data_IF_803751600505
#
_entry.id   IF_803751600505
#
_cell.length_a   1.000
_cell.length_b   1.000
_cell.length_c   1.000
_cell.angle_alpha   90.00
_cell.angle_beta   90.00
_cell.angle_gamma   90.00
#
_symmetry.space_group_name_H-M   'P 1'
#
loop_
_entity.id
_entity.type
_entity.pdbx_description
1 polymer ?
#
# COMPACT_ATOMS: atom_id res chain seq x y z
N UNK A 1 -3.22 8.08 17.34
CA UNK A 1 -3.12 6.57 17.22
C UNK A 1 -4.53 6.66 16.43
N UNK A 2 -4.62 6.58 15.41
CA UNK A 2 -5.33 5.95 14.33
C UNK A 2 -5.43 5.01 13.75
N UNK A 3 -6.27 4.12 13.27
CA UNK A 3 -5.93 2.53 12.73
C UNK A 3 -6.69 2.94 10.86
N UNK A 4 -5.71 2.61 10.50
CA UNK A 4 -5.91 1.66 9.23
C UNK A 4 -7.18 1.68 8.08
N UNK A 5 -7.31 1.68 7.36
CA UNK A 5 -8.05 1.31 5.56
C UNK A 5 -7.50 0.52 5.34
N UNK A 6 -8.11 -0.88 5.43
CA UNK A 6 -8.07 -1.75 4.08
C UNK A 6 -9.38 -1.40 3.10
N UNK A 7 -8.81 -1.39 2.11
CA UNK A 7 -10.08 -1.04 0.44
C UNK A 7 -10.20 -2.90 0.51
N UNK A 8 -11.26 -3.29 0.84
CA UNK A 8 -11.73 -4.50 -0.12
C UNK A 8 -12.17 -3.59 -1.81
N UNK A 9 -11.84 -4.16 -2.61
CA UNK A 9 -12.49 -3.79 -4.20
C UNK A 9 -12.86 -5.63 -4.58
N UNK A 10 -14.04 -5.30 -4.30
CA UNK A 10 -14.66 -6.54 -5.51
C UNK A 10 -15.22 -6.07 -6.78
N UNK A 11 -14.84 -6.65 -7.66
CA UNK A 11 -15.29 -6.20 -9.22
C UNK A 11 -15.20 -4.82 -9.65
N UNK A 12 -14.68 -5.84 -11.24
CA UNK A 12 -15.70 -6.26 -12.21
C UNK A 12 -14.51 -7.25 -13.34
N UNK A 13 -14.95 -8.41 -13.18
CA UNK A 13 -15.08 -9.76 -14.48
C UNK A 13 -16.47 -9.48 -15.08
N UNK A 14 -16.08 -8.79 -16.76
CA UNK A 14 -17.00 -8.66 -17.23
C UNK A 14 -17.50 -10.00 -17.98
N UNK A 15 -18.51 -10.28 -17.43
CA UNK A 15 -19.35 -11.62 -18.31
C UNK A 15 -19.93 -11.13 -19.61
N UNK A 16 -19.37 -11.61 -20.70
CA UNK A 16 -19.27 -11.70 -22.03
C UNK A 16 -20.45 -13.44 -22.03
N UNK A 17 -22.13 -13.10 -21.89
CA UNK A 17 -23.12 -13.73 -22.80
C UNK A 17 -23.05 -14.09 -23.68
N UNK A 18 -22.85 -15.05 -24.05
CA UNK A 18 -22.93 -15.84 -26.22
C UNK A 18 -24.09 -16.86 -25.53
N UNK A 19 -25.53 -16.21 -25.61
CA UNK A 19 -26.42 -16.90 -26.06
C UNK A 19 -25.98 -18.33 -27.16
N UNK A 20 -26.43 -19.28 -26.12
CA UNK A 20 -26.27 -20.69 -26.57
C UNK A 20 -27.28 -21.33 -27.98
N UNK A 21 -26.71 -22.27 -28.31
CA UNK A 21 -28.16 -23.53 -28.91
C UNK A 21 -27.11 -25.28 -28.48
N UNK A 22 -28.59 -25.89 -28.21
CA UNK A 22 -28.16 -27.32 -27.88
C UNK A 22 -27.08 -28.41 -28.03
N UNK A 23 -26.72 -29.18 -27.20
CA UNK A 23 -26.59 -30.59 -27.67
C UNK A 23 -26.85 -31.55 -26.39
N UNK A 24 -27.09 -32.24 -25.73
CA UNK A 24 -27.42 -34.16 -25.21
C UNK A 24 -25.46 -34.28 -25.17
N UNK A 25 -25.18 -34.67 -24.07
CA UNK A 25 -24.49 -36.29 -23.18
C UNK A 25 -22.99 -36.10 -22.56
N UNK A 26 -22.86 -36.83 -21.44
CA UNK A 26 -21.67 -37.52 -21.31
C UNK A 26 -20.79 -36.96 -20.45
N UNK A 27 -20.69 -37.72 -19.18
CA UNK A 27 -19.45 -38.56 -18.63
C UNK A 27 -19.59 -37.24 -17.62
N UNK A 28 -19.86 -37.71 -15.82
CA UNK A 28 -19.14 -36.87 -15.18
C UNK A 28 -17.74 -36.70 -14.89
N UNK A 29 -16.68 -36.03 -15.63
CA UNK A 29 -15.07 -36.27 -15.40
C UNK A 29 -15.15 -35.74 -14.18
N UNK A 30 -14.65 -36.90 -12.90
CA UNK A 30 -14.18 -36.34 -11.60
C UNK A 30 -12.10 -35.88 -12.48
N UNK A 31 -12.77 -34.45 -12.56
CA UNK A 31 -11.04 -33.65 -12.74
C UNK A 31 -10.76 -33.41 -11.13
N UNK A 32 -9.67 -34.62 -10.71
CA UNK A 32 -8.98 -34.35 -9.24
C UNK A 32 -7.89 -33.73 -9.66
N UNK A 33 -8.35 -32.12 -8.81
CA UNK A 33 -7.78 -31.07 -9.25
C UNK A 33 -5.87 -31.28 -8.22
N UNK A 34 -5.30 -31.42 -9.31
CA UNK A 34 -3.77 -31.61 -8.37
C UNK A 34 -3.19 -29.97 -7.40
N UNK A 35 -3.87 -30.17 -6.46
CA UNK A 35 -3.22 -28.76 -5.24
C UNK A 35 -2.03 -28.85 -5.11
N UNK A 36 -1.58 -28.15 -6.29
CA UNK A 36 -0.39 -27.53 -6.42
C UNK A 36 0.29 -26.92 -5.25
N UNK A 37 0.81 -27.20 -4.20
CA UNK A 37 1.32 -26.27 -3.04
C UNK A 37 2.11 -25.36 -3.44
N UNK A 38 1.53 -24.14 -3.71
CA UNK A 38 2.35 -22.91 -3.67
C UNK A 38 2.81 -22.52 -2.01
N UNK A 39 3.63 -21.58 -2.02
CA UNK A 39 4.36 -20.67 -0.87
C UNK A 39 3.59 -20.11 -0.29
N UNK A 40 3.20 -19.28 0.41
CA UNK A 40 2.88 -17.99 1.10
C UNK A 40 3.60 -17.11 1.90
N UNK A 41 3.83 -15.98 1.52
CA UNK A 41 4.68 -14.88 1.65
C UNK A 41 3.76 -14.64 2.59
N UNK A 42 4.25 -14.03 3.82
CA UNK A 42 3.56 -13.85 4.84
C UNK A 42 4.14 -12.00 5.15
N UNK A 43 3.70 -11.03 4.49
CA UNK A 43 4.33 -9.89 5.27
C UNK A 43 3.16 -9.12 5.65
N UNK A 44 4.15 -8.68 6.40
CA UNK A 44 2.89 -7.03 7.05
C UNK A 44 3.21 -5.89 7.02
N UNK A 45 2.04 -5.46 6.07
CA UNK A 45 2.22 -3.55 6.01
C UNK A 45 1.37 -2.70 6.88
N UNK A 46 1.70 -1.51 6.92
CA UNK A 46 0.86 -0.79 7.65
C UNK A 46 1.73 0.65 7.39
N UNK A 47 0.64 1.90 8.08
CA UNK A 47 0.57 3.06 7.28
C UNK A 47 0.81 4.11 8.90
N UNK A 48 1.62 5.08 8.94
CA UNK A 48 1.56 5.70 9.69
C UNK A 48 2.03 7.46 9.62
N UNK A 49 0.93 8.27 9.49
CA UNK A 49 1.40 9.60 9.60
C UNK A 49 2.06 9.79 10.99
N UNK A 50 3.48 9.98 10.78
CA UNK A 50 4.57 10.48 12.38
C UNK A 50 4.53 11.68 12.64
N UNK A 51 3.42 12.90 12.06
CA UNK A 51 3.65 14.12 12.30
C UNK A 51 5.28 14.92 11.52
N UNK A 52 6.38 13.98 12.32
CA UNK A 52 7.61 14.93 11.93
C UNK A 52 8.69 13.31 12.00
N UNK A 53 9.37 13.18 10.77
CA UNK A 53 10.36 11.97 11.39
C UNK A 53 11.85 12.43 11.99
N UNK A 54 11.80 14.11 12.21
CA UNK A 54 12.96 14.40 12.99
C UNK A 54 13.23 13.98 14.87
N UNK A 55 14.38 13.33 14.30
CA UNK A 55 14.14 12.41 16.18
C UNK A 55 13.56 11.21 16.72
N UNK A 56 12.49 11.11 15.60
CA UNK A 56 11.94 9.76 15.53
C UNK A 56 12.04 8.62 15.30
N UNK A 57 13.34 8.72 14.49
CA UNK A 57 13.86 7.18 13.65
C UNK A 57 13.73 6.16 14.64
N UNK A 58 14.02 6.40 15.59
CA UNK A 58 14.23 4.83 16.79
C UNK A 58 13.24 4.51 17.05
N UNK A 59 12.30 5.24 17.95
CA UNK A 59 11.15 5.02 18.07
C UNK A 59 10.37 4.66 16.94
N UNK A 60 10.19 4.71 15.73
CA UNK A 60 9.42 4.55 14.97
C UNK A 60 10.13 2.69 14.25
N UNK A 61 11.50 2.38 14.56
CA UNK A 61 12.18 1.03 14.29
C UNK A 61 11.59 0.41 15.49
N UNK A 62 11.92 0.62 16.59
CA UNK A 62 11.45 -0.32 18.07
C UNK A 62 9.91 -0.50 17.56
N UNK A 63 8.60 0.48 17.50
CA UNK A 63 7.33 0.39 16.85
C UNK A 63 6.91 -0.88 16.10
N UNK A 64 8.18 -0.54 14.75
CA UNK A 64 8.02 -1.61 14.04
C UNK A 64 8.66 -3.03 13.97
N UNK A 65 9.27 -3.42 15.17
CA UNK A 65 9.97 -4.67 15.25
C UNK A 65 8.49 -4.76 16.13
N UNK A 66 8.45 -4.56 17.39
CA UNK A 66 7.46 -5.34 18.22
C UNK A 66 6.67 -5.08 17.51
N UNK A 67 5.63 -4.64 16.60
CA UNK A 67 4.51 -4.58 15.81
C UNK A 67 4.95 -6.17 14.65
N UNK A 68 6.27 -6.11 14.67
CA UNK A 68 6.43 -7.07 13.30
C UNK A 68 6.38 -6.82 11.89
N UNK A 69 6.32 -5.01 11.78
CA UNK A 69 6.16 -4.65 10.25
C UNK A 69 7.04 -4.81 9.43
N UNK A 70 7.04 -5.08 8.58
CA UNK A 70 8.06 -5.68 7.55
C UNK A 70 8.22 -3.81 6.69
N UNK A 71 6.51 -3.54 6.18
CA UNK A 71 6.77 -2.68 5.43
C UNK A 71 5.61 -1.31 5.78
N UNK A 72 6.44 0.14 6.44
CA UNK A 72 5.35 0.88 6.48
C UNK A 72 5.20 2.04 5.93
N UNK A 73 4.24 2.63 5.02
CA UNK A 73 3.74 3.80 4.85
C UNK A 73 3.91 4.74 5.64
N UNK A 74 4.59 5.99 5.87
CA UNK A 74 4.54 7.26 6.55
C UNK A 74 4.23 8.38 5.65
N UNK A 75 3.49 9.53 6.34
CA UNK A 75 2.87 10.13 6.47
C UNK A 75 3.36 11.91 7.30
N UNK A 76 3.24 12.80 6.55
CA UNK A 76 3.78 14.00 7.29
C UNK A 76 5.21 13.71 7.86
N UNK A 77 6.22 13.51 6.92
CA UNK A 77 7.64 13.60 7.57
C UNK A 77 8.63 14.33 7.90
N UNK A 78 8.06 15.45 7.02
CA UNK A 78 8.54 16.74 7.22
C UNK A 78 9.99 17.45 6.91
N UNK A 79 10.55 16.05 5.69
CA UNK A 79 11.85 16.26 5.42
C UNK A 79 11.66 16.95 4.04
N UNK A 80 12.72 17.79 3.97
CA UNK A 80 12.90 18.06 2.69
C UNK A 80 14.39 17.06 1.76
N UNK A 81 13.76 16.76 0.52
CA UNK A 81 14.47 16.13 -0.70
C UNK A 81 13.97 14.87 -1.05
N UNK A 82 14.58 14.32 -1.80
CA UNK A 82 14.24 12.66 -2.60
C UNK A 82 15.76 11.91 -2.53
N UNK A 83 15.32 10.79 -1.33
CA UNK A 83 16.78 10.22 -0.54
C UNK A 83 16.46 8.80 -0.32
N UNK A 84 17.13 8.14 0.20
CA UNK A 84 17.36 6.99 0.77
C UNK A 84 17.75 7.11 2.44
N UNK A 85 17.42 6.56 3.14
CA UNK A 85 18.18 6.52 4.72
C UNK A 85 17.92 5.50 5.40
N UNK A 86 19.52 4.71 6.34
CA UNK A 86 18.89 4.37 6.72
C UNK A 86 18.63 4.25 8.02
N UNK A 87 17.73 3.64 8.53
CA UNK A 87 17.29 3.95 10.34
C UNK A 87 17.85 2.90 11.03
N UNK A 88 17.80 3.38 12.13
CA UNK A 88 18.69 2.55 13.33
C UNK A 88 17.39 1.40 13.08
N UNK A 89 18.28 -0.04 14.24
CA UNK A 89 17.41 -1.44 13.91
C UNK A 89 16.93 -2.27 12.70
N UNK A 90 17.94 -2.19 11.47
CA UNK A 90 17.73 -2.49 10.25
C UNK A 90 16.68 -2.33 9.60
N UNK A 91 16.25 -1.01 9.30
CA UNK A 91 15.52 -0.23 8.66
C UNK A 91 16.10 0.51 7.84
N UNK A 92 15.02 0.95 6.20
CA UNK A 92 15.56 2.05 5.44
C UNK A 92 14.15 2.39 4.94
N UNK A 93 14.66 3.89 5.01
CA UNK A 93 13.61 5.16 5.06
C UNK A 93 13.28 5.22 3.61
N UNK A 94 12.98 5.33 2.65
CA UNK A 94 12.66 6.04 1.26
C UNK A 94 11.73 7.10 1.19
N UNK A 95 12.02 8.33 1.36
CA UNK A 95 10.99 9.43 1.21
C UNK A 95 11.23 10.63 0.40
N UNK A 96 10.00 11.43 -0.04
CA UNK A 96 9.90 12.36 -0.43
C UNK A 96 9.24 13.73 0.33
N UNK A 97 10.08 14.92 0.07
CA UNK A 97 9.68 15.94 0.47
C UNK A 97 9.95 17.23 0.19
N UNK A 98 9.07 18.57 0.00
CA UNK A 98 9.57 19.58 -0.69
C UNK A 98 9.69 20.61 0.33
N UNK A 99 9.13 20.35 1.38
CA UNK A 99 9.52 21.30 2.83
C UNK A 99 9.92 20.78 3.89
N UNK A 100 10.88 21.43 5.29
CA UNK A 100 10.94 20.74 5.97
C UNK A 100 9.45 21.23 7.41
N UNK A 101 8.28 21.72 7.27
CA UNK A 101 7.75 22.52 7.47
C UNK A 101 6.32 21.51 7.51
N UNK A 102 6.05 20.73 6.65
CA UNK A 102 5.16 20.43 6.23
C UNK A 102 4.84 19.19 5.12
N UNK A 103 4.19 18.36 5.04
CA UNK A 103 3.79 17.10 3.85
C UNK A 103 5.09 16.44 4.18
N UNK A 104 5.43 15.51 3.68
CA UNK A 104 6.40 14.58 3.10
C UNK A 104 5.70 12.84 3.01
N UNK A 105 6.15 12.26 1.87
CA UNK A 105 5.78 10.85 2.16
C UNK A 105 7.23 10.01 2.35
N UNK A 106 6.87 8.31 2.73
CA UNK A 106 8.29 7.81 3.22
C UNK A 106 7.26 6.69 2.86
N UNK A 107 8.20 5.21 2.91
CA UNK A 107 7.91 3.96 2.53
C UNK A 107 9.34 3.49 4.06
N UNK A 108 8.78 3.13 4.69
CA UNK A 108 10.04 2.32 5.47
C UNK A 108 10.25 0.56 5.07
N UNK A 109 11.40 0.15 4.73
CA UNK A 109 11.36 -1.12 4.82
C UNK A 109 12.26 -1.88 5.77
N UNK A 110 11.80 -2.99 6.23
CA UNK A 110 13.31 -3.85 6.68
C UNK A 110 14.30 -4.00 5.77
N UNK A 111 15.53 -4.11 6.27
CA UNK A 111 16.79 -4.08 5.67
C UNK A 111 16.96 -5.03 4.68
N UNK A 112 16.34 -6.34 5.10
CA UNK A 112 16.34 -7.79 4.28
C UNK A 112 15.63 -7.05 2.86
N UNK A 113 14.68 -6.77 2.94
CA UNK A 113 13.93 -6.14 1.74
C UNK A 113 14.40 -4.77 0.79
N UNK A 114 15.49 -4.53 1.31
CA UNK A 114 16.10 -3.44 0.08
C UNK A 114 16.62 -3.44 -1.17
N UNK A 115 17.00 -5.37 -0.96
CA UNK A 115 17.66 -5.35 -1.62
C UNK A 115 16.84 -6.38 -3.00
N UNK A 116 15.44 -6.46 -2.42
CA UNK A 116 14.59 -6.25 -3.43
C UNK A 116 13.44 -5.60 -4.23
N UNK A 117 14.46 -4.16 -3.73
CA UNK A 117 13.65 -2.89 -4.76
C UNK A 117 14.51 -2.88 -5.99
N UNK A 118 12.96 -2.93 -6.92
CA UNK A 118 13.48 -2.48 -8.32
C UNK A 118 13.06 -1.33 -8.96
N UNK A 119 12.23 -0.57 -7.95
CA UNK A 119 11.72 1.02 -8.87
C UNK A 119 11.56 1.70 -7.22
N UNK A 120 12.25 2.94 -7.51
CA UNK A 120 11.12 4.03 -6.42
C UNK A 120 10.81 5.12 -7.16
N UNK A 121 9.51 5.63 -7.69
CA UNK A 121 9.21 6.61 -8.48
C UNK A 121 8.05 7.74 -6.74
N UNK A 122 9.24 8.48 -7.14
CA UNK A 122 8.69 9.82 -6.09
C UNK A 122 8.05 11.16 -6.76
N UNK A 123 6.69 11.32 -6.46
CA UNK A 123 5.74 11.61 -7.74
C UNK A 123 5.93 13.36 -7.11
N UNK A 124 5.13 13.16 -5.93
CA UNK A 124 5.04 14.51 -5.15
C UNK A 124 5.19 14.62 -3.58
N UNK A 125 5.42 15.49 -2.97
CA UNK A 125 5.51 15.41 -1.35
C UNK A 125 4.23 14.98 -0.50
N UNK A 126 3.36 14.30 -1.85
CA UNK A 126 1.89 13.33 -0.92
C UNK A 126 2.23 12.29 -1.45
N UNK A 127 2.62 12.01 -2.81
CA UNK A 127 2.48 10.53 -3.41
C UNK A 127 4.04 10.18 -3.77
N UNK A 128 4.28 8.74 -3.18
CA UNK A 128 5.21 7.89 -4.08
C UNK A 128 5.06 6.45 -3.78
N UNK A 129 5.47 5.78 -4.83
CA UNK A 129 5.79 4.14 -4.68
C UNK A 129 6.89 3.38 -4.98
N UNK A 130 6.86 2.81 -4.44
CA UNK A 130 7.96 0.98 -4.07
C UNK A 130 7.64 0.11 -5.00
N UNK A 131 8.80 -0.28 -6.00
CA UNK A 131 8.09 -1.53 -6.82
C UNK A 131 9.10 -2.66 -6.12
N UNK A 132 8.80 -3.98 -5.75
CA UNK A 132 9.95 -4.97 -4.62
C UNK A 132 9.50 -5.85 -5.38
N UNK A 133 9.91 -6.95 -5.89
CA UNK A 133 10.05 -7.92 -6.32
C UNK A 133 10.25 -9.13 -4.72
N UNK A 134 9.39 -10.26 -4.24
CA UNK A 134 9.66 -11.24 -2.98
C UNK A 134 9.41 -12.64 -3.36
N UNK A 135 10.14 -13.07 -3.55
CA UNK A 135 9.75 -14.69 -3.85
C UNK A 135 9.16 -14.83 -4.94
N UNK A 136 9.70 -14.04 -6.21
CA UNK A 136 9.05 -13.90 -7.58
C UNK A 136 7.30 -12.96 -7.58
N UNK A 137 7.01 -12.27 -7.05
CA UNK A 137 5.63 -11.26 -6.52
C UNK A 137 6.16 -10.37 -6.91
N UNK A 138 5.83 -9.38 -8.08
CA UNK A 138 6.12 -8.00 -8.08
C UNK A 138 4.83 -7.17 -6.99
N UNK A 139 5.20 -6.70 -6.00
CA UNK A 139 4.40 -6.05 -5.05
C UNK A 139 4.82 -4.29 -5.47
N UNK A 140 3.80 -3.61 -5.58
CA UNK A 140 3.88 -2.22 -5.43
C UNK A 140 3.12 -1.84 -4.48
N UNK A 141 4.21 -0.72 -3.45
CA UNK A 141 3.37 -0.19 -2.19
C UNK A 141 3.80 0.95 -2.70
N UNK A 142 1.91 1.69 -2.79
CA UNK A 142 2.14 3.33 -2.89
C UNK A 142 2.06 4.11 -1.18
N UNK A 143 2.65 4.92 -0.79
CA UNK A 143 2.09 6.02 -0.06
C UNK A 143 1.48 7.32 -0.61
N UNK A 144 0.67 7.61 0.24
CA UNK A 144 -0.28 8.66 -0.36
C UNK A 144 -0.86 9.21 1.24
N UNK A 145 -0.57 10.83 0.87
CA UNK A 145 -1.13 11.74 2.05
C UNK A 145 -2.04 12.72 1.29
N UNK A 146 -3.10 12.74 1.53
CA UNK A 146 -4.30 13.33 0.98
C UNK A 146 -4.34 14.73 1.87
N UNK A 147 -4.67 15.62 0.81
CA UNK A 147 -4.64 17.42 1.56
C UNK A 147 -5.86 17.15 2.35
N UNK A 148 -5.48 18.64 3.44
CA UNK A 148 -6.60 18.39 4.24
C UNK A 148 -8.10 18.91 3.27
N UNK A 149 -9.35 18.93 4.06
CA UNK A 149 -10.70 19.13 3.75
C UNK A 149 -11.21 20.64 3.09
N UNK A 150 -9.67 21.29 3.77
CA UNK A 150 -9.88 22.93 4.11
C UNK A 150 -9.01 23.36 2.60
N UNK A 151 -8.47 22.35 2.10
CA UNK A 151 -7.26 22.93 0.62
C UNK A 151 -8.06 23.12 0.11
N UNK A 152 -7.39 23.38 -1.18
CA UNK A 152 -7.97 24.07 -2.59
C UNK A 152 -8.45 22.72 -3.42
N UNK A 153 -9.63 22.88 -4.21
CA UNK A 153 -9.81 21.84 -4.58
C UNK A 153 -9.15 21.16 -5.65
N UNK A 154 -8.37 22.43 -6.46
CA UNK A 154 -7.12 21.97 -7.00
C UNK A 154 -5.84 21.11 -6.86
N UNK A 155 -5.69 21.17 -5.77
CA UNK A 155 -4.58 20.25 -4.87
C UNK A 155 -5.31 19.10 -4.15
N UNK A 156 -6.50 19.00 -4.13
CA UNK A 156 -7.24 17.68 -4.14
C UNK A 156 -7.31 16.81 -5.60
N UNK A 157 -7.55 17.48 -6.29
CA UNK A 157 -7.49 16.91 -7.76
C UNK A 157 -6.48 16.72 -8.22
N UNK A 158 -5.13 17.38 -8.21
CA UNK A 158 -3.93 17.61 -8.22
C UNK A 158 -3.22 15.65 -7.48
N UNK A 159 -3.72 15.65 -6.43
CA UNK A 159 -3.35 14.48 -5.10
C UNK A 159 -3.92 13.18 -5.97
N UNK A 160 -5.40 13.31 -6.39
CA UNK A 160 -5.93 11.94 -7.46
C UNK A 160 -5.72 12.02 -8.39
N UNK A 161 -5.68 12.93 -9.25
CA UNK A 161 -4.91 12.63 -10.49
C UNK A 161 -2.99 11.85 -10.43
N UNK A 162 -2.50 12.71 -9.91
CA UNK A 162 -1.20 11.52 -9.14
C UNK A 162 -1.13 10.40 -8.84
N UNK A 163 -1.93 10.11 -8.11
CA UNK A 163 -2.65 8.73 -7.70
C UNK A 163 -3.12 8.19 -8.68
N UNK A 164 -4.21 8.21 -9.11
CA UNK A 164 -4.21 7.88 -10.71
C UNK A 164 -3.08 7.21 -11.67
N UNK A 165 -2.50 8.39 -12.24
CA UNK A 165 -1.24 8.09 -12.89
C UNK A 165 -0.34 6.89 -12.58
N UNK A 166 -0.10 7.14 -11.11
CA UNK A 166 0.65 6.02 -10.49
C UNK A 166 -0.01 4.75 -10.69
N UNK A 167 -1.10 4.44 -10.43
CA UNK A 167 -2.09 3.47 -10.24
C UNK A 167 -1.93 2.39 -11.97
N UNK A 168 -2.17 3.90 -13.13
CA UNK A 168 -2.63 3.42 -14.10
C UNK A 168 -1.15 2.96 -14.82
N UNK A 169 -0.03 3.19 -14.50
CA UNK A 169 1.50 2.78 -14.55
C UNK A 169 1.91 1.30 -14.12
N UNK A 170 0.68 0.44 -13.29
CA UNK A 170 1.01 -0.58 -12.82
C UNK A 170 0.63 -1.41 -13.55
N UNK A 171 1.32 -2.72 -14.10
CA UNK A 171 1.02 -3.52 -15.11
C UNK A 171 -0.21 -4.72 -14.40
N UNK A 172 -1.12 -5.25 -15.10
CA UNK A 172 -2.61 -5.80 -14.11
C UNK A 172 -1.87 -7.14 -13.38
N UNK A 173 -0.76 -7.58 -14.17
CA UNK A 173 -0.08 -8.79 -12.96
C UNK A 173 0.21 -8.68 -11.80
N UNK A 174 0.98 -7.11 -11.12
CA UNK A 174 1.78 -7.13 -10.35
C UNK A 174 0.97 -7.05 -9.21
N UNK A 175 1.11 -6.70 -7.92
CA UNK A 175 0.62 -6.44 -6.78
C UNK A 175 0.10 -5.42 -6.42
N UNK A 176 -0.90 -4.57 -5.49
CA UNK A 176 -0.56 -3.35 -5.43
C UNK A 176 -1.26 -3.28 -3.89
N UNK A 177 -0.08 -2.52 -2.98
CA UNK A 177 -1.23 -1.69 -1.66
C UNK A 177 -0.79 -0.40 -1.42
N UNK A 178 -2.01 -0.02 -1.39
CA UNK A 178 -1.92 1.51 -0.86
C UNK A 178 -2.07 1.62 0.75
N UNK A 179 -0.72 2.47 1.23
CA UNK A 179 -0.61 3.28 2.56
C UNK A 179 -0.78 4.74 2.79
N UNK A 180 -2.50 4.85 2.82
CA UNK A 180 -2.37 6.28 2.63
C UNK A 180 -3.19 6.74 3.78
N UNK A 181 -3.02 8.71 4.19
CA UNK A 181 -4.13 9.30 5.18
C UNK A 181 -4.86 10.25 4.63
N UNK A 182 -5.85 9.30 4.61
CA UNK A 182 -7.35 10.39 3.90
C UNK A 182 -7.60 11.11 4.78
N UNK A 183 -7.24 12.36 5.36
CA UNK A 183 -7.93 13.67 6.19
C UNK A 183 -9.32 13.95 6.13
N UNK A 184 -9.90 12.83 5.62
CA UNK A 184 -11.71 13.14 5.74
C UNK A 184 -12.30 13.42 7.27
N UNK A 185 -12.46 14.31 7.40
CA UNK A 185 -13.68 14.53 8.49
C UNK A 185 -15.37 13.32 7.85
N UNK A 186 -14.45 12.17 8.88
CA UNK A 186 -16.29 10.75 8.68
C UNK A 186 -17.36 11.90 9.62
N UNK A 187 -18.36 12.24 8.56
CA UNK A 187 -19.55 12.54 9.25
C UNK A 187 -19.84 11.83 10.57
N UNK A 188 -20.70 12.41 11.84
CA UNK A 188 -21.38 11.68 12.48
C UNK A 188 -21.63 10.55 12.57
N UNK A 189 -21.60 9.51 13.28
CA UNK A 189 -21.72 7.83 13.61
C UNK A 189 -21.10 6.98 13.37
N UNK A 190 -20.05 6.54 14.72
CA UNK A 190 -19.88 5.34 15.10
C UNK A 190 -18.87 5.38 16.31
N UNK A 191 -19.41 5.64 17.40
CA UNK A 191 -18.35 5.17 18.39
C UNK A 191 -18.32 3.51 18.72
N UNK A 192 -17.37 3.28 19.14
CA UNK A 192 -16.96 1.89 19.00
C UNK A 192 -16.10 1.14 17.76
N UNK A 193 -14.96 1.16 17.68
CA UNK A 193 -14.14 0.02 17.61
C UNK A 193 -12.44 0.35 17.32
N UNK A 194 -12.27 -0.06 18.83
CA UNK A 194 -10.62 -0.55 19.08
C UNK A 194 -10.10 -1.81 17.90
N UNK A 195 -9.37 -1.59 17.84
CA UNK A 195 -8.09 -2.32 16.78
C UNK A 195 -8.46 -2.71 15.73
N UNK A 196 -7.93 -2.34 14.24
CA UNK A 196 -7.88 -2.95 13.06
C UNK A 196 -6.77 -2.97 12.74
N UNK A 197 -5.56 -3.80 13.29
CA UNK A 197 -4.80 -4.47 12.19
C UNK A 197 -5.40 -5.45 11.25
N UNK A 198 -5.41 -5.19 9.66
CA UNK A 198 -5.35 -6.18 9.30
C UNK A 198 -4.47 -7.34 9.01
N UNK A 199 -4.90 -8.22 8.55
CA UNK A 199 -4.23 -9.45 7.53
C UNK A 199 -4.79 -9.30 6.47
N UNK A 200 -3.77 -8.93 5.54
CA UNK A 200 -4.35 -9.10 3.99
C UNK A 200 -3.63 -10.70 3.76
N UNK A 201 -5.10 -11.44 3.96
CA UNK A 201 -5.03 -12.90 2.63
C UNK A 201 -5.37 -12.65 1.58
N UNK A 202 -4.13 -12.54 0.74
CA UNK A 202 -4.55 -12.96 -0.52
C UNK A 202 -5.63 -14.16 -1.38
N UNK A 203 -6.75 -13.57 -1.60
CA UNK A 203 -7.66 -15.40 -2.43
C UNK A 203 -7.39 -14.15 -3.74
N UNK A 204 -6.78 -15.11 -4.64
CA UNK A 204 -6.26 -15.01 -6.12
C UNK A 204 -8.13 -15.59 -6.81
N UNK A 205 -9.17 -14.28 -6.96
CA UNK A 205 -9.99 -14.26 -8.20
C UNK A 205 -9.19 -15.04 -9.59
N UNK A 206 -10.04 -15.56 -9.95
CA UNK A 206 -10.11 -16.63 -11.02
C UNK A 206 -9.31 -16.28 -12.37
#
# INVERSE_FOLDING_TARGET
MTAISAVDLQGTGGNWATVGQRSRGGRRVHRQREKRKGKSVGLRLGTLNVATMTGKGRELADMMERRKVDILCVQETRWKGSKARSIEAGFKLFYYGVDSKRNGVGVVLKEEFVRNVLEVKRVSDRVMSLKLEIEGVILNVVSGYAPQVVCELEEKERFWSELDEVMESIPTGERVVIGADFNGHVGEGNTGDEEVMGNLELRKGT
#
